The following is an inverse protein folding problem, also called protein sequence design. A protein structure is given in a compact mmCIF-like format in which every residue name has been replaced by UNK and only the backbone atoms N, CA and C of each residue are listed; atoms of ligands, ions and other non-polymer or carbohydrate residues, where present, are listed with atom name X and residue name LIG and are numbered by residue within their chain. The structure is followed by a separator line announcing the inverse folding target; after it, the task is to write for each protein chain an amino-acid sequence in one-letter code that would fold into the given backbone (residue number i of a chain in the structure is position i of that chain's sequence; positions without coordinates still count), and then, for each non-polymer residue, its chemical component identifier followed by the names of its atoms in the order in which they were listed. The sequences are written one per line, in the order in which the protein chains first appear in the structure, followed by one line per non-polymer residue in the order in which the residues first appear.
data_IF_053676286865
#
_entry.id   IF_053676286865
#
_cell.length_a   1.000
_cell.length_b   1.000
_cell.length_c   1.000
_cell.angle_alpha   90.00
_cell.angle_beta   90.00
_cell.angle_gamma   90.00
#
_symmetry.space_group_name_H-M   'P 1'
#
loop_
_entity.id
_entity.type
_entity.pdbx_description
1 polymer ?
#
# COMPACT_ATOMS: atom_id res chain seq x y z
N UNK A 1 -4.07 15.39 13.98
CA UNK A 1 -4.11 14.42 12.68
C UNK A 1 -2.98 14.94 12.02
N UNK A 2 -2.73 14.37 11.37
CA UNK A 2 -1.56 14.53 10.24
C UNK A 2 -1.50 15.13 9.16
N UNK A 3 -1.03 15.37 8.23
CA UNK A 3 -1.66 15.99 6.89
C UNK A 3 -2.10 15.19 5.94
N UNK A 4 -2.05 13.68 5.96
CA UNK A 4 -3.16 12.34 5.69
C UNK A 4 -4.03 12.67 5.74
N UNK A 5 -4.96 13.27 6.71
CA UNK A 5 -6.33 13.46 7.89
C UNK A 5 -7.19 14.44 7.22
N UNK A 6 -6.05 15.96 6.96
CA UNK A 6 -6.64 17.04 7.11
C UNK A 6 -7.43 17.54 6.28
N UNK A 7 -8.26 18.68 6.42
CA UNK A 7 -9.30 18.64 5.47
C UNK A 7 -9.13 19.67 4.24
N UNK A 8 -7.61 19.19 3.71
CA UNK A 8 -7.54 19.29 2.23
C UNK A 8 -8.09 18.81 1.34
N UNK A 9 -9.30 18.69 0.41
CA UNK A 9 -9.79 18.08 -0.62
C UNK A 9 -8.74 17.19 -1.38
N UNK A 10 -7.52 18.12 -1.73
CA UNK A 10 -6.56 17.75 -2.50
C UNK A 10 -5.66 16.61 -1.95
N UNK A 11 -5.32 16.32 -0.62
CA UNK A 11 -4.48 16.09 0.09
C UNK A 11 -4.72 14.60 0.76
N UNK A 12 -5.96 14.70 0.51
CA UNK A 12 -6.45 13.66 1.55
C UNK A 12 -7.42 12.76 1.06
N UNK A 13 -6.45 11.62 0.38
CA UNK A 13 -7.07 10.37 -0.23
C UNK A 13 -7.41 9.22 0.91
N UNK A 14 -6.67 9.23 1.83
CA UNK A 14 -7.20 8.19 2.94
C UNK A 14 -8.60 8.75 3.84
N UNK A 15 -8.93 10.09 4.19
CA UNK A 15 -10.10 10.93 4.73
C UNK A 15 -11.19 10.11 3.21
N UNK A 16 -10.31 10.72 2.15
CA UNK A 16 -11.98 9.33 1.38
C UNK A 16 -12.37 8.73 1.31
N UNK A 17 -11.00 7.68 1.25
CA UNK A 17 -11.86 6.44 1.75
C UNK A 17 -12.47 5.61 2.79
N UNK A 18 -11.98 6.55 3.95
CA UNK A 18 -13.00 6.02 5.23
C UNK A 18 -14.09 6.49 5.02
N UNK A 19 -14.33 7.23 4.93
CA UNK A 19 -15.66 8.25 4.46
C UNK A 19 -16.11 7.44 3.60
N UNK A 20 -15.84 6.69 2.23
CA UNK A 20 -16.49 6.34 1.50
C UNK A 20 -17.34 4.57 1.73
N UNK A 21 -16.18 4.62 2.73
CA UNK A 21 -16.90 3.52 4.06
C UNK A 21 -17.86 3.34 4.40
N UNK A 22 -18.45 4.25 5.34
CA UNK A 22 -18.68 4.99 6.31
C UNK A 22 -18.30 4.85 7.72
N UNK A 23 -16.76 5.07 7.48
CA UNK A 23 -15.77 5.19 8.91
C UNK A 23 -14.78 6.31 9.29
N UNK A 24 -15.68 7.15 10.51
CA UNK A 24 -15.30 8.80 10.95
C UNK A 24 -14.13 8.42 11.14
N UNK A 25 -13.40 9.07 10.55
CA UNK A 25 -11.24 9.45 10.09
C UNK A 25 -10.87 9.97 11.74
N UNK A 26 -11.48 10.74 12.30
CA UNK A 26 -11.76 11.60 13.81
C UNK A 26 -11.59 10.67 14.88
N UNK A 27 -12.48 9.27 14.83
CA UNK A 27 -12.05 8.49 15.74
C UNK A 27 -11.13 7.50 15.74
N UNK A 28 -10.35 6.99 14.54
CA UNK A 28 -9.48 6.41 14.13
C UNK A 28 -8.02 6.75 15.27
N UNK A 29 -7.38 5.40 15.01
CA UNK A 29 -5.69 5.28 15.54
C UNK A 29 -5.05 4.66 14.82
N UNK A 30 -4.19 5.53 14.08
CA UNK A 30 -3.54 5.10 13.07
C UNK A 30 -1.57 4.23 13.73
N UNK A 31 -1.32 3.22 12.61
CA UNK A 31 -0.34 2.23 13.00
C UNK A 31 0.84 2.56 11.48
N UNK A 32 1.59 3.56 11.25
CA UNK A 32 2.63 3.54 10.22
C UNK A 32 3.74 2.55 10.00
N UNK A 33 3.68 1.07 9.01
CA UNK A 33 4.23 0.80 8.64
C UNK A 33 4.51 1.14 7.15
N UNK A 34 5.94 1.00 7.44
CA UNK A 34 7.05 1.23 6.50
C UNK A 34 8.11 0.19 6.07
N UNK A 35 8.34 -0.15 4.46
CA UNK A 35 9.42 -1.17 4.37
C UNK A 35 10.20 -0.72 2.94
N UNK A 36 11.31 -0.45 3.02
CA UNK A 36 12.19 0.24 2.21
C UNK A 36 13.63 0.51 2.60
N UNK A 37 14.51 0.66 1.59
CA UNK A 37 14.10 0.55 0.00
C UNK A 37 13.79 -0.61 -0.42
N UNK A 38 13.29 -1.23 -1.68
CA UNK A 38 12.81 -2.26 -2.40
C UNK A 38 13.27 -2.06 -3.44
N UNK A 39 13.96 -0.87 -4.14
CA UNK A 39 14.57 -0.65 -5.30
C UNK A 39 15.59 0.23 -4.70
N UNK A 40 17.36 0.57 -6.14
CA UNK A 40 17.40 1.47 -5.68
C UNK A 40 17.14 3.09 -6.05
N UNK A 41 17.20 4.15 -6.01
CA UNK A 41 16.97 5.22 -5.91
C UNK A 41 17.10 5.40 -7.97
N UNK A 42 16.01 5.73 -8.90
CA UNK A 42 16.36 6.23 -10.28
C UNK A 42 17.11 7.25 -10.51
N UNK A 43 18.33 6.61 -11.05
CA UNK A 43 18.65 8.05 -12.15
C UNK A 43 18.24 8.85 -13.12
N UNK A 44 17.10 8.24 -14.13
CA UNK A 44 16.43 9.09 -14.72
C UNK A 44 14.63 8.69 -15.31
N UNK A 45 14.09 9.46 -15.19
CA UNK A 45 13.12 9.37 -16.46
C UNK A 45 12.24 8.13 -16.14
N UNK A 46 12.98 7.35 -17.13
CA UNK A 46 12.97 6.21 -17.87
C UNK A 46 13.00 5.21 -16.47
N UNK A 47 13.94 4.84 -15.93
CA UNK A 47 14.34 4.32 -14.30
C UNK A 47 13.44 4.27 -13.61
N UNK A 48 12.70 5.63 -13.23
CA UNK A 48 11.45 5.79 -12.32
C UNK A 48 10.20 5.19 -12.85
N UNK A 49 10.24 5.38 -14.00
CA UNK A 49 8.72 4.67 -14.39
C UNK A 49 8.59 3.04 -14.32
N UNK A 50 9.78 2.67 -15.16
CA UNK A 50 9.99 0.93 -14.44
C UNK A 50 9.91 0.69 -13.11
N UNK A 51 10.67 1.39 -12.47
CA UNK A 51 10.56 1.10 -11.20
C UNK A 51 9.38 0.96 -10.03
N UNK A 52 8.55 2.55 -10.60
CA UNK A 52 7.16 2.97 -9.79
C UNK A 52 5.91 1.62 -10.67
N UNK A 53 6.11 1.09 -11.46
CA UNK A 53 5.57 0.02 -12.13
C UNK A 53 5.85 -1.16 -11.68
N UNK A 54 6.84 -1.26 -11.44
CA UNK A 54 7.35 -2.70 -10.34
C UNK A 54 6.73 -2.75 -8.84
N UNK A 55 6.90 -1.26 -8.31
CA UNK A 55 6.44 -0.96 -6.94
C UNK A 55 4.77 -1.62 -6.65
N UNK A 56 4.11 -0.62 -7.77
CA UNK A 56 2.24 -0.60 -8.29
C UNK A 56 2.13 -1.98 -8.47
N UNK A 57 3.04 -2.85 -8.92
CA UNK A 57 2.60 -4.33 -9.24
C UNK A 57 2.62 -5.36 -8.07
N UNK A 58 3.84 -5.36 -6.75
CA UNK A 58 4.30 -5.57 -5.99
C UNK A 58 3.08 -5.13 -4.85
N UNK A 59 2.53 -3.62 -4.62
CA UNK A 59 1.42 -3.29 -3.89
C UNK A 59 0.41 -3.54 -4.08
N UNK A 60 -0.29 -4.17 -5.30
CA UNK A 60 -1.08 -4.44 -5.90
C UNK A 60 -1.66 -5.92 -5.42
N UNK A 61 -0.24 -6.91 -5.34
CA UNK A 61 -0.48 -8.21 -4.87
C UNK A 61 -0.62 -8.29 -3.64
N UNK A 62 -0.13 -7.25 -2.59
CA UNK A 62 -0.09 -7.52 -1.38
C UNK A 62 -1.73 -6.96 -1.24
N UNK A 63 -1.93 -6.09 -1.36
CA UNK A 63 -3.70 -5.54 -1.13
C UNK A 63 -4.31 -6.79 -1.36
N UNK A 64 -4.05 -7.41 -2.94
CA UNK A 64 -5.24 -8.49 -3.18
C UNK A 64 -4.80 -9.67 -1.71
N UNK A 65 -3.67 -10.26 -1.62
CA UNK A 65 -3.44 -11.17 -0.56
C UNK A 65 -3.90 -10.42 0.44
N UNK A 66 -4.07 -9.28 1.31
CA UNK A 66 -4.51 -9.25 2.41
C UNK A 66 -5.96 -9.14 1.96
N UNK A 67 -6.26 -8.71 1.01
CA UNK A 67 -8.31 -8.99 0.85
C UNK A 67 -8.35 -10.33 1.01
N UNK A 68 -7.58 -11.24 0.26
CA UNK A 68 -7.95 -12.77 0.25
C UNK A 68 -8.07 -13.35 1.92
N UNK A 69 -6.97 -13.46 2.60
CA UNK A 69 -6.83 -13.81 4.03
C UNK A 69 -7.98 -12.57 4.76
N UNK A 70 -9.04 -11.70 4.18
CA UNK A 70 -9.51 -11.13 5.26
C UNK A 70 -9.85 -9.37 5.74
N UNK A 71 -8.58 -8.99 5.61
CA UNK A 71 -8.71 -7.67 5.82
C UNK A 71 -9.08 -7.06 5.10
N UNK A 72 -9.56 -5.54 5.25
CA UNK A 72 -10.68 -5.08 5.25
C UNK A 72 -9.75 -3.85 4.37
N UNK A 73 -9.02 -4.21 3.18
CA UNK A 73 -8.40 -2.67 2.40
C UNK A 73 -9.12 -2.03 1.84
N UNK A 74 -8.71 -1.06 2.50
CA UNK A 74 -9.76 0.49 1.84
C UNK A 74 -8.84 1.09 0.56
N UNK A 75 -7.95 0.57 0.26
CA UNK A 75 -7.43 1.18 -1.15
C UNK A 75 -7.62 0.14 -2.23
N UNK A 76 -8.12 0.34 -3.25
CA UNK A 76 -7.64 0.27 -4.63
C UNK A 76 -6.57 0.13 -5.68
N UNK A 77 -5.26 -0.77 -5.85
CA UNK A 77 -4.74 -0.34 -6.26
C UNK A 77 -4.62 -0.74 -7.90
N UNK A 78 -4.55 -0.33 -8.78
CA UNK A 78 -5.28 -0.84 -9.99
C UNK A 78 -3.58 -0.25 -10.74
N UNK A 79 -2.94 -1.65 -11.20
CA UNK A 79 -1.84 -1.52 -11.09
C UNK A 79 -2.22 -3.64 -13.16
N UNK A 80 -1.56 -3.27 -14.22
CA UNK A 80 -1.84 -4.41 -14.87
C UNK A 80 -0.11 -4.53 -14.73
N UNK A 81 0.21 -4.33 -14.52
CA UNK A 81 1.93 -5.01 -14.97
C UNK A 81 2.22 -6.40 -14.01
N UNK A 82 3.45 -7.28 -14.67
CA UNK A 82 3.63 -8.33 -14.42
C UNK A 82 4.36 -8.47 -13.19
N UNK A 83 4.11 -8.91 -11.68
CA UNK A 83 4.53 -9.27 -10.85
C UNK A 83 5.51 -9.74 -10.87
N UNK A 84 6.84 -9.53 -9.91
CA UNK A 84 8.46 -10.09 -10.14
C UNK A 84 8.20 -10.77 -8.58
N UNK A 85 7.77 -11.79 -8.12
CA UNK A 85 7.43 -13.16 -7.78
C UNK A 85 8.57 -13.04 -6.28
N UNK A 86 9.76 -13.09 -7.00
CA UNK A 86 10.87 -13.09 -6.21
C UNK A 86 11.07 -11.86 -5.02
N UNK A 87 11.16 -10.43 -5.96
CA UNK A 87 10.84 -9.30 -5.34
C UNK A 87 9.94 -8.89 -3.78
N UNK A 88 8.78 -10.00 -4.62
CA UNK A 88 7.73 -9.62 -4.11
C UNK A 88 7.46 -10.83 -2.47
N UNK A 89 8.02 -11.72 -2.75
CA UNK A 89 8.60 -11.99 -1.27
C UNK A 89 9.17 -11.89 -0.27
N UNK A 90 10.11 -11.06 -0.15
CA UNK A 90 10.99 -10.02 0.52
C UNK A 90 9.34 -8.90 1.12
N UNK A 91 9.17 -8.52 0.24
CA UNK A 91 8.24 -7.73 1.17
C UNK A 91 6.53 -8.08 1.49
N UNK A 92 6.62 -9.30 1.16
CA UNK A 92 5.02 -10.24 1.98
C UNK A 92 5.59 -10.93 3.26
N UNK A 93 7.01 -10.92 3.38
CA UNK A 93 7.43 -11.65 4.55
C UNK A 93 7.67 -10.27 5.68
N UNK A 94 8.20 -9.34 5.12
CA UNK A 94 8.40 -8.21 6.19
C UNK A 94 7.10 -7.21 6.59
N UNK A 95 5.46 -7.44 6.02
CA UNK A 95 4.12 -7.16 6.14
C UNK A 95 4.03 -8.25 7.07
N UNK A 96 3.93 -9.78 6.77
CA UNK A 96 3.61 -10.57 7.72
C UNK A 96 4.32 -10.24 9.07
N UNK A 97 4.96 -9.94 9.37
CA UNK A 97 5.20 -9.66 11.13
C UNK A 97 4.32 -8.89 11.84
N UNK A 98 4.05 -7.45 10.94
CA UNK A 98 2.98 -7.22 10.43
C UNK A 98 1.26 -7.45 11.08
N UNK A 99 0.95 -8.49 10.20
CA UNK A 99 -0.66 -8.68 9.94
C UNK A 99 -0.89 -9.95 10.15
N UNK A 100 -0.93 -10.55 11.41
CA UNK A 100 -0.90 -11.75 11.54
C UNK A 100 -2.18 -12.56 10.86
N UNK A 101 -2.93 -12.40 10.11
CA UNK A 101 -3.30 -12.96 8.72
C UNK A 101 -2.64 -13.18 7.86
N UNK A 102 -1.08 -12.45 7.48
CA UNK A 102 -0.84 -12.80 6.46
C UNK A 102 0.22 -13.98 6.61
N UNK A 103 0.05 -14.32 8.10
CA UNK A 103 1.24 -16.02 8.51
C UNK A 103 0.20 -17.04 7.95
N UNK A 104 0.90 -17.64 7.00
CA UNK A 104 0.66 -18.99 6.37
C UNK A 104 1.63 -20.02 6.97
#
# INVERSE_FOLDING_TARGET
MGQHLGHNKNSNVLRRHLEGKNIDPETCSFRLIAHGPILEEAKSQDQHRKRRDSIAAMEKALADEMTAVGYNVVNRVNCRMKLDVAKFASVHAAFALHFKMLEG
#
